data_IF_743837760542
#
_entry.id   IF_743837760542
#
_cell.length_a   1.000
_cell.length_b   1.000
_cell.length_c   1.000
_cell.angle_alpha   90.00
_cell.angle_beta   90.00
_cell.angle_gamma   90.00
#
_symmetry.space_group_name_H-M   'P 1'
#
loop_
_entity.id
_entity.type
_entity.pdbx_description
1 polymer ?
#
# COMPACT_ATOMS: atom_id res chain seq x y z
N UNK A 1 -29.14 -9.97 51.52
CA UNK A 1 -29.04 -9.16 51.12
C UNK A 1 -29.69 -8.24 49.57
N UNK A 2 -31.14 -7.80 49.40
CA UNK A 2 -31.64 -7.72 47.87
C UNK A 2 -30.80 -7.07 47.23
N UNK A 3 -30.12 -7.10 46.18
CA UNK A 3 -29.71 -6.19 44.81
C UNK A 3 -30.38 -5.24 44.46
N UNK A 4 -29.89 -4.04 44.75
CA UNK A 4 -30.34 -2.68 43.91
C UNK A 4 -30.56 -2.91 42.78
N UNK A 5 -31.55 -1.76 41.84
CA UNK A 5 -32.23 -1.94 40.33
C UNK A 5 -31.50 -1.14 40.07
N UNK A 6 -30.71 -1.29 38.36
CA UNK A 6 -29.97 -0.41 37.43
C UNK A 6 -31.26 0.76 37.69
N UNK A 7 -30.74 2.14 36.96
CA UNK A 7 -31.48 3.64 37.41
C UNK A 7 -32.29 3.40 35.91
N UNK A 8 -33.49 4.12 36.67
CA UNK A 8 -34.98 4.33 35.44
C UNK A 8 -34.39 5.26 34.13
N UNK A 9 -34.82 4.48 32.95
CA UNK A 9 -35.18 5.73 31.96
C UNK A 9 -35.92 6.68 31.93
N UNK A 10 -35.24 7.78 31.31
CA UNK A 10 -35.57 8.82 31.49
C UNK A 10 -37.31 8.84 31.35
N UNK A 11 -38.21 9.95 32.11
CA UNK A 11 -39.76 10.12 31.95
C UNK A 11 -39.68 10.66 30.74
N UNK A 12 -40.81 10.32 30.65
CA UNK A 12 -41.98 10.63 29.54
C UNK A 12 -42.30 12.46 29.75
N UNK A 13 -41.81 13.16 29.01
CA UNK A 13 -41.92 14.91 29.20
C UNK A 13 -43.20 14.82 28.82
N UNK A 14 -43.93 15.75 29.63
CA UNK A 14 -45.51 16.12 29.33
C UNK A 14 -45.56 16.64 27.86
N UNK A 15 -46.74 16.16 27.21
CA UNK A 15 -47.35 16.84 26.03
C UNK A 15 -47.18 18.26 25.87
N UNK A 16 -46.55 19.18 25.06
CA UNK A 16 -45.50 20.15 24.93
C UNK A 16 -44.72 21.57 25.33
N UNK A 17 -44.00 20.73 26.17
CA UNK A 17 -42.91 20.72 26.87
C UNK A 17 -41.39 20.71 26.06
N UNK A 18 -40.47 21.21 26.22
CA UNK A 18 -39.14 21.31 25.15
C UNK A 18 -38.50 19.89 26.20
N UNK A 19 -38.26 18.78 25.44
CA UNK A 19 -37.81 17.60 25.65
C UNK A 19 -36.15 18.54 25.98
N UNK A 20 -35.25 17.27 27.05
CA UNK A 20 -34.17 17.56 26.95
C UNK A 20 -33.02 17.22 26.23
N UNK A 21 -31.45 17.69 26.22
CA UNK A 21 -30.67 17.56 25.10
C UNK A 21 -30.14 15.65 24.87
N UNK A 22 -30.10 15.18 26.16
CA UNK A 22 -30.21 13.89 25.96
C UNK A 22 -31.13 13.10 25.31
N UNK A 23 -32.57 13.43 25.79
CA UNK A 23 -33.74 13.02 25.22
C UNK A 23 -33.87 12.82 23.68
N UNK A 24 -33.14 14.06 22.62
CA UNK A 24 -33.44 14.24 21.55
C UNK A 24 -31.68 13.62 20.89
N UNK A 25 -31.02 13.64 21.53
CA UNK A 25 -29.95 12.71 21.38
C UNK A 25 -29.80 11.11 20.97
N UNK A 26 -30.74 10.64 22.14
CA UNK A 26 -31.29 9.04 22.39
C UNK A 26 -32.01 9.17 21.30
N UNK A 27 -33.44 9.64 20.45
CA UNK A 27 -34.28 9.79 19.81
C UNK A 27 -33.35 9.45 18.48
N UNK A 28 -32.36 10.42 18.24
CA UNK A 28 -31.69 10.47 17.02
C UNK A 28 -30.60 9.18 16.56
N UNK A 29 -30.39 8.72 17.85
CA UNK A 29 -29.69 7.37 18.30
C UNK A 29 -30.49 6.16 17.37
N UNK A 30 -31.66 6.33 17.95
CA UNK A 30 -32.67 5.32 18.18
C UNK A 30 -33.49 4.74 16.50
N UNK A 31 -33.42 5.99 16.27
CA UNK A 31 -34.18 6.47 15.16
C UNK A 31 -33.33 5.75 13.53
N UNK A 32 -34.22 4.71 12.71
CA UNK A 32 -33.13 4.35 11.58
C UNK A 32 -33.29 5.13 10.62
N UNK A 33 -32.20 5.57 10.29
CA UNK A 33 -32.07 6.67 8.78
C UNK A 33 -31.54 8.16 9.71
N UNK A 34 -31.56 9.17 8.78
CA UNK A 34 -31.81 10.83 8.85
C UNK A 34 -32.95 10.76 9.41
N UNK A 35 -32.63 11.94 10.84
CA UNK A 35 -34.09 12.51 11.45
C UNK A 35 -34.11 13.60 11.12
N UNK A 36 -35.41 14.74 10.36
CA UNK A 36 -35.46 15.87 10.31
C UNK A 36 -36.30 16.53 11.36
N UNK A 37 -35.77 18.49 11.53
CA UNK A 37 -36.90 18.70 12.67
C UNK A 37 -38.17 18.43 12.44
N UNK A 38 -39.10 18.11 11.52
CA UNK A 38 -40.50 17.24 11.50
C UNK A 38 -40.67 16.18 12.26
N UNK A 39 -39.84 15.36 12.43
CA UNK A 39 -39.79 14.33 12.85
C UNK A 39 -39.77 14.28 13.97
N UNK A 40 -38.70 15.33 15.04
CA UNK A 40 -38.69 15.54 16.54
C UNK A 40 -39.84 16.11 16.78
N UNK A 41 -39.92 17.30 16.05
CA UNK A 41 -41.67 17.96 16.48
C UNK A 41 -42.86 16.87 16.44
N UNK A 42 -42.88 16.15 15.91
CA UNK A 42 -43.81 15.15 15.56
C UNK A 42 -43.71 14.09 16.73
N UNK A 43 -42.61 13.22 17.03
CA UNK A 43 -42.31 12.59 17.72
C UNK A 43 -42.47 13.47 19.28
N UNK A 44 -41.96 14.08 19.25
CA UNK A 44 -41.94 15.43 20.71
C UNK A 44 -43.39 16.32 21.18
N UNK A 45 -44.09 16.04 19.83
CA UNK A 45 -44.98 17.00 20.09
C UNK A 45 -45.55 18.37 20.67
N UNK A 46 -43.81 18.75 19.92
CA UNK A 46 -43.57 20.23 19.83
C UNK A 46 -44.83 21.90 19.26
N UNK A 47 -45.03 22.31 19.68
CA UNK A 47 -45.45 23.24 19.63
C UNK A 47 -45.17 24.57 18.43
N UNK A 48 -45.54 25.75 17.80
CA UNK A 48 -44.99 26.29 17.19
C UNK A 48 -43.73 27.28 17.80
N UNK A 49 -44.16 27.70 19.17
CA UNK A 49 -42.60 28.16 19.93
C UNK A 49 -41.58 28.00 20.11
N UNK A 50 -41.83 26.07 20.10
CA UNK A 50 -40.13 25.30 20.03
C UNK A 50 -39.65 25.61 18.99
N UNK A 51 -39.89 26.14 18.01
CA UNK A 51 -39.42 25.79 17.20
C UNK A 51 -37.83 26.28 16.86
N UNK A 52 -37.69 27.47 17.16
CA UNK A 52 -36.14 28.46 17.56
C UNK A 52 -35.30 27.47 18.16
N UNK A 53 -35.98 27.33 19.75
CA UNK A 53 -35.45 26.89 20.59
C UNK A 53 -34.92 25.20 20.24
N UNK A 54 -35.40 24.41 19.33
CA UNK A 54 -34.83 23.55 18.94
C UNK A 54 -34.01 23.21 18.04
N UNK A 55 -33.66 24.25 17.25
CA UNK A 55 -32.57 24.75 16.11
C UNK A 55 -31.39 24.71 17.08
N UNK A 56 -31.53 25.98 18.33
CA UNK A 56 -30.58 25.73 18.98
C UNK A 56 -29.78 24.50 19.67
N UNK A 57 -30.83 23.97 20.08
CA UNK A 57 -30.17 22.71 20.95
C UNK A 57 -29.74 21.47 20.26
N UNK A 58 -30.10 21.62 18.55
CA UNK A 58 -29.93 21.01 17.07
C UNK A 58 -28.48 21.44 16.93
N UNK A 59 -28.19 22.55 17.14
CA UNK A 59 -26.85 23.56 16.66
C UNK A 59 -25.81 22.70 17.42
N UNK A 60 -26.40 23.20 19.04
CA UNK A 60 -25.44 22.81 20.15
C UNK A 60 -25.12 21.44 20.24
N UNK A 61 -25.71 20.18 19.96
CA UNK A 61 -25.99 18.93 19.88
C UNK A 61 -24.90 18.55 18.97
N UNK A 62 -24.64 18.66 17.84
CA UNK A 62 -23.76 19.12 16.59
C UNK A 62 -22.63 19.61 16.62
N UNK A 63 -22.19 20.59 17.48
CA UNK A 63 -20.75 21.18 17.90
C UNK A 63 -20.52 20.49 19.38
N UNK A 64 -20.99 19.70 20.14
CA UNK A 64 -20.73 18.68 20.85
C UNK A 64 -20.48 17.13 19.84
N UNK A 65 -20.52 17.02 19.07
CA UNK A 65 -19.89 15.72 18.45
C UNK A 65 -21.23 14.32 19.20
N UNK A 66 -22.38 14.97 19.53
CA UNK A 66 -23.59 14.28 20.24
C UNK A 66 -24.15 13.71 18.90
N UNK A 67 -24.44 14.35 17.72
CA UNK A 67 -24.88 13.97 16.53
C UNK A 67 -24.33 14.68 15.27
N UNK A 68 -24.43 13.97 13.98
CA UNK A 68 -23.81 14.34 12.97
C UNK A 68 -24.51 15.12 11.97
N UNK A 69 -24.16 16.31 11.25
CA UNK A 69 -25.03 16.49 10.27
C UNK A 69 -25.63 16.12 9.09
N UNK A 70 -26.53 15.68 8.31
CA UNK A 70 -26.56 14.66 8.15
C UNK A 70 -27.35 15.22 6.51
N UNK A 71 -26.69 16.68 6.02
CA UNK A 71 -27.46 17.17 4.86
C UNK A 71 -28.18 18.70 5.80
N UNK A 72 -29.04 18.83 4.60
CA UNK A 72 -29.69 20.19 5.04
C UNK A 72 -30.83 20.26 6.21
N UNK A 73 -30.46 20.33 6.84
CA UNK A 73 -31.50 20.62 8.52
C UNK A 73 -31.61 19.15 8.61
N UNK A 74 -31.10 18.40 8.82
CA UNK A 74 -31.01 16.82 9.18
C UNK A 74 -29.97 16.50 9.96
N UNK A 75 -29.68 15.37 10.91
CA UNK A 75 -29.24 15.17 11.37
C UNK A 75 -29.21 13.15 11.92
N UNK A 76 -27.70 12.94 11.77
CA UNK A 76 -28.30 11.27 12.18
C UNK A 76 -26.75 11.08 13.35
N UNK A 77 -26.82 9.67 13.87
CA UNK A 77 -25.86 9.16 15.15
C UNK A 77 -24.62 9.64 14.19
N UNK A 78 -23.21 9.76 15.05
CA UNK A 78 -21.97 10.09 14.95
C UNK A 78 -21.47 8.64 14.27
N UNK A 79 -21.68 7.27 14.67
CA UNK A 79 -21.52 6.83 13.74
C UNK A 79 -22.14 6.27 12.43
N UNK A 80 -22.92 6.73 11.83
CA UNK A 80 -23.79 6.66 10.81
C UNK A 80 -23.58 7.58 10.17
N UNK A 81 -22.64 8.48 9.72
CA UNK A 81 -22.13 9.22 8.40
C UNK A 81 -21.81 8.33 7.59
N UNK A 82 -22.19 7.75 6.78
CA UNK A 82 -21.70 6.94 5.64
C UNK A 82 -20.04 7.72 4.99
N UNK A 83 -19.30 6.75 5.55
CA UNK A 83 -18.14 6.56 5.29
C UNK A 83 -18.19 6.90 3.68
N UNK A 84 -17.09 8.20 3.62
CA UNK A 84 -16.74 8.07 2.00
C UNK A 84 -15.37 8.10 2.44
N UNK A 85 -15.03 7.05 1.75
CA UNK A 85 -13.25 6.50 2.10
C UNK A 85 -12.56 6.23 0.43
N UNK A 86 -11.14 6.53 0.46
CA UNK A 86 -10.74 6.24 -0.79
C UNK A 86 -10.37 4.73 -0.89
N UNK A 87 -10.69 3.88 -1.97
CA UNK A 87 -10.60 2.77 -2.65
C UNK A 87 -9.53 2.67 -4.02
N UNK A 88 -8.58 1.47 -3.86
CA UNK A 88 -8.09 1.54 -5.29
C UNK A 88 -9.09 0.07 -5.59
N UNK A 89 -9.06 0.95 -7.02
CA UNK A 89 -9.42 -0.85 -8.06
C UNK A 89 -8.57 -1.54 -8.16
N UNK A 90 -9.20 -3.04 -7.89
CA UNK A 90 -7.81 -4.18 -7.84
C UNK A 90 -8.36 -4.79 -9.04
N UNK A 91 -9.85 -5.20 -9.53
CA UNK A 91 -9.95 -6.25 -10.70
C UNK A 91 -11.57 -5.93 -11.18
N UNK A 92 -11.92 -7.17 -11.57
CA UNK A 92 -13.63 -7.53 -11.96
C UNK A 92 -13.54 -8.61 -11.42
N UNK A 93 -14.93 -8.81 -10.89
CA UNK A 93 -15.19 -10.29 -10.79
C UNK A 93 -15.83 -11.08 -12.34
N UNK A 94 -16.09 -12.31 -12.07
CA UNK A 94 -16.49 -13.04 -13.99
C UNK A 94 -17.92 -12.31 -13.96
N UNK A 95 -18.47 -11.52 -13.43
CA UNK A 95 -20.14 -10.69 -14.22
C UNK A 95 -19.20 -9.53 -14.86
N UNK A 96 -18.00 -9.06 -14.24
CA UNK A 96 -17.65 -8.16 -14.59
C UNK A 96 -17.90 -6.72 -13.73
N UNK A 97 -18.69 -6.94 -12.53
CA UNK A 97 -18.05 -5.95 -11.53
C UNK A 97 -16.72 -5.93 -11.27
N UNK A 98 -16.37 -4.33 -10.97
CA UNK A 98 -15.11 -3.88 -10.43
C UNK A 98 -15.19 -4.06 -8.76
N UNK A 99 -14.16 -4.64 -8.50
CA UNK A 99 -13.64 -4.71 -7.21
C UNK A 99 -12.48 -4.01 -6.65
N UNK A 100 -12.77 -3.34 -5.54
CA UNK A 100 -11.97 -2.76 -4.58
C UNK A 100 -11.43 -2.80 -3.06
N UNK A 101 -10.59 -2.02 -3.03
CA UNK A 101 -10.20 -2.23 -1.55
C UNK A 101 -9.75 -0.96 -0.94
N UNK A 102 -9.91 -0.38 0.35
CA UNK A 102 -9.61 0.76 1.31
C UNK A 102 -8.21 0.82 1.34
N UNK A 103 -7.56 2.09 1.02
CA UNK A 103 -6.04 2.41 0.62
C UNK A 103 -5.24 1.84 1.93
N UNK A 104 -6.24 2.69 3.54
CA UNK A 104 -5.67 2.13 4.76
C UNK A 104 -6.74 1.79 5.22
N UNK A 105 -5.97 -0.01 5.81
CA UNK A 105 -6.83 -0.60 6.51
C UNK A 105 -5.90 -0.88 8.13
N UNK A 106 -6.91 -1.50 9.42
CA UNK A 106 -5.75 -1.57 10.30
C UNK A 106 -4.86 -3.13 10.02
N UNK A 107 -3.89 -2.87 10.90
CA UNK A 107 -2.33 -3.87 10.43
C UNK A 107 -3.06 -5.11 11.09
N UNK A 108 -2.47 -5.90 10.24
CA UNK A 108 -2.69 -7.33 10.96
C UNK A 108 -3.98 -7.89 10.38
N UNK A 109 -5.10 -6.99 9.86
CA UNK A 109 -6.57 -7.99 9.26
C UNK A 109 -6.01 -7.98 7.76
N UNK A 110 -7.39 -8.51 7.26
CA UNK A 110 -7.83 -8.94 5.59
C UNK A 110 -8.42 -7.51 5.32
N UNK A 111 -7.83 -7.03 3.93
CA UNK A 111 -8.22 -5.71 3.48
C UNK A 111 -10.06 -6.52 3.27
N UNK A 112 -10.96 -5.25 3.55
CA UNK A 112 -12.66 -5.80 3.17
C UNK A 112 -13.09 -5.90 1.73
N UNK A 113 -13.39 -6.25 0.87
CA UNK A 113 -13.47 -6.41 -0.44
C UNK A 113 -14.90 -5.73 -0.50
N UNK A 114 -14.73 -4.46 -1.90
CA UNK A 114 -15.82 -3.78 -2.25
C UNK A 114 -15.88 -3.98 -3.19
N UNK A 115 -17.56 -4.29 -3.61
CA UNK A 115 -18.13 -4.18 -4.53
C UNK A 115 -18.47 -3.21 -5.43
N UNK A 116 -17.81 -2.74 -6.19
CA UNK A 116 -18.27 -1.06 -6.96
C UNK A 116 -19.49 -1.15 -7.46
N UNK A 117 -20.52 -0.50 -7.72
CA UNK A 117 -21.70 -0.23 -8.72
C UNK A 117 -21.33 0.08 -9.48
N UNK A 118 -22.18 -0.28 -10.55
CA UNK A 118 -21.74 0.07 -12.00
C UNK A 118 -22.16 2.36 -12.02
N UNK A 119 -21.27 2.64 -13.01
CA UNK A 119 -21.20 4.20 -12.81
C UNK A 119 -22.79 4.59 -13.84
N UNK A 120 -22.66 5.84 -13.57
CA UNK A 120 -23.50 6.47 -14.80
C UNK A 120 -23.50 6.30 -16.03
N UNK A 121 -24.77 5.59 -17.42
CA UNK A 121 -24.54 5.15 -18.34
C UNK A 121 -23.83 6.13 -18.93
N UNK A 122 -22.40 5.84 -19.99
CA UNK A 122 -21.58 6.72 -20.40
C UNK A 122 -20.12 7.23 -19.95
N UNK A 123 -19.97 6.50 -18.43
CA UNK A 123 -18.62 6.55 -18.11
C UNK A 123 -17.69 5.46 -18.15
N UNK A 124 -16.58 5.61 -18.86
CA UNK A 124 -15.94 4.40 -18.75
C UNK A 124 -15.98 3.37 -17.60
N UNK A 125 -15.65 2.05 -17.85
CA UNK A 125 -15.57 1.03 -16.48
C UNK A 125 -14.32 1.37 -15.35
N UNK A 126 -14.42 1.47 -14.60
CA UNK A 126 -13.17 1.25 -13.24
C UNK A 126 -12.37 0.59 -13.79
N UNK A 127 -11.31 0.98 -13.76
CA UNK A 127 -9.97 -0.40 -14.01
C UNK A 127 -9.15 -0.57 -13.39
N UNK A 128 -8.50 -2.04 -13.22
CA UNK A 128 -7.44 -1.61 -12.04
C UNK A 128 -6.59 -0.47 -11.69
N UNK A 129 -6.00 -0.76 -10.22
CA UNK A 129 -4.87 0.71 -10.50
C UNK A 129 -5.72 1.98 -9.99
N UNK A 130 -6.83 1.87 -10.60
CA UNK A 130 -7.53 3.40 -10.39
C UNK A 130 -7.97 3.75 -8.71
N UNK A 131 -7.51 4.96 -8.32
CA UNK A 131 -8.31 5.52 -7.58
C UNK A 131 -9.43 6.34 -7.12
N UNK A 132 -10.62 6.30 -6.28
CA UNK A 132 -12.06 6.75 -6.15
C UNK A 132 -12.22 6.82 -4.55
N UNK A 133 -13.03 8.05 -4.69
CA UNK A 133 -13.67 8.52 -3.73
C UNK A 133 -15.02 7.84 -3.07
N UNK A 134 -15.18 6.47 -2.91
CA UNK A 134 -16.31 5.72 -3.20
C UNK A 134 -17.39 5.78 -1.79
N UNK A 135 -18.38 6.22 -1.65
CA UNK A 135 -19.52 5.59 -0.33
C UNK A 135 -19.53 4.52 -0.51
N UNK A 136 -19.53 3.93 0.69
CA UNK A 136 -19.06 2.90 0.65
C UNK A 136 -20.73 2.06 1.66
N UNK A 137 -21.50 1.01 1.41
CA UNK A 137 -22.57 0.58 2.54
C UNK A 137 -21.89 -1.03 2.63
N UNK A 138 -22.27 -1.84 3.97
CA UNK A 138 -22.14 -3.42 4.35
C UNK A 138 -23.44 -3.77 3.44
N UNK A 139 -22.35 -4.74 2.78
CA UNK A 139 -22.82 -6.31 1.84
C UNK A 139 -23.34 -7.08 2.28
N UNK A 140 -22.29 -7.70 3.22
CA UNK A 140 -22.31 -8.65 3.87
C UNK A 140 -21.27 -8.72 5.10
N UNK A 141 -21.12 -10.01 5.57
CA UNK A 141 -19.42 -10.26 6.61
C UNK A 141 -18.48 -9.70 6.15
N UNK A 142 -17.30 -9.06 5.80
CA UNK A 142 -16.43 -8.10 5.42
C UNK A 142 -16.33 -8.06 3.69
N UNK A 143 -17.76 -7.87 3.73
CA UNK A 143 -17.96 -6.98 2.22
C UNK A 143 -18.77 -5.94 2.18
N UNK A 144 -18.22 -5.09 1.45
CA UNK A 144 -19.41 -3.84 1.12
C UNK A 144 -19.46 -3.72 -0.32
N UNK A 145 -20.30 -2.93 -0.70
CA UNK A 145 -21.29 -2.35 -1.74
C UNK A 145 -20.22 -1.10 -1.90
N UNK A 146 -19.25 -0.47 -3.09
CA UNK A 146 -18.83 0.65 -3.14
C UNK A 146 -19.68 1.73 -4.22
N UNK A 147 -20.12 3.19 -4.18
CA UNK A 147 -20.83 3.44 -5.04
C UNK A 147 -19.68 4.72 -5.37
N UNK A 148 -19.40 4.88 -6.84
CA UNK A 148 -18.15 5.72 -6.76
C UNK A 148 -18.93 7.43 -6.82
N UNK A 149 -18.37 8.35 -5.59
CA UNK A 149 -18.76 9.39 -5.60
C UNK A 149 -18.15 10.60 -6.69
N UNK A 150 -16.30 10.51 -6.55
CA UNK A 150 -15.89 10.96 -7.51
C UNK A 150 -14.13 9.94 -7.80
N UNK A 151 -14.08 10.30 -8.98
CA UNK A 151 -12.81 9.31 -9.28
C UNK A 151 -11.47 10.26 -8.67
N UNK A 152 -10.65 9.76 -8.51
CA UNK A 152 -9.18 10.43 -8.05
C UNK A 152 -8.26 10.48 -9.24
N UNK A 153 -8.55 11.00 -9.81
CA UNK A 153 -6.97 11.22 -10.70
C UNK A 153 -5.82 11.13 -10.36
N UNK A 154 -5.40 10.10 -9.56
CA UNK A 154 -3.95 9.87 -8.85
C UNK A 154 -3.72 8.47 -8.82
N UNK A 155 -3.99 7.68 -10.06
CA UNK A 155 -3.18 6.94 -10.43
C UNK A 155 -2.14 7.59 -11.61
N UNK A 156 -1.54 8.04 -11.77
CA UNK A 156 -0.64 9.00 -12.88
C UNK A 156 -0.02 7.15 -13.22
N UNK A 157 -1.50 6.81 -14.54
CA UNK A 157 -0.46 5.74 -15.67
C UNK A 157 0.72 6.76 -15.95
N UNK A 158 1.78 5.95 -15.87
CA UNK A 158 3.22 6.86 -16.03
C UNK A 158 3.39 6.75 -17.18
N UNK A 159 3.12 7.52 -18.61
CA UNK A 159 3.52 6.82 -19.94
C UNK A 159 4.90 7.04 -19.80
N UNK A 160 5.47 5.65 -20.60
CA UNK A 160 6.84 5.71 -20.97
C UNK A 160 6.70 5.45 -22.46
N UNK A 161 7.84 6.69 -23.11
CA UNK A 161 7.91 6.28 -24.35
C UNK A 161 8.92 7.47 -24.73
N UNK A 162 9.16 6.67 -26.13
CA UNK A 162 10.48 7.78 -27.06
C UNK A 162 9.53 9.43 -27.17
N UNK A 163 10.32 10.26 -26.56
CA UNK A 163 9.33 11.58 -27.16
C UNK A 163 10.38 11.84 -29.04
N UNK A 164 9.67 12.76 -29.54
CA UNK A 164 9.58 12.85 -30.69
C UNK A 164 9.23 13.80 -31.19
N UNK A 165 10.27 14.87 -31.40
CA UNK A 165 10.52 16.62 -31.14
C UNK A 165 9.72 16.68 -32.60
N UNK A 166 8.69 17.84 -32.19
CA UNK A 166 8.18 18.60 -33.66
C UNK A 166 8.70 20.09 -33.74
N UNK A 167 9.64 20.42 -34.52
CA UNK A 167 9.92 21.32 -34.43
C UNK A 167 9.41 22.98 -34.65
N UNK A 168 9.48 23.65 -33.64
CA UNK A 168 8.69 24.24 -33.16
C UNK A 168 7.33 24.76 -32.39
N UNK A 169 6.69 23.28 -31.78
CA UNK A 169 5.29 23.28 -30.98
C UNK A 169 5.76 22.46 -29.98
N UNK A 170 6.74 21.83 -29.60
CA UNK A 170 7.06 21.06 -28.24
C UNK A 170 7.06 19.48 -28.98
N UNK A 171 6.42 18.20 -28.84
CA UNK A 171 6.57 16.78 -29.29
C UNK A 171 5.07 16.08 -28.77
N UNK A 172 5.82 14.79 -29.48
CA UNK A 172 4.84 13.43 -29.34
C UNK A 172 5.37 12.61 -28.20
N UNK A 173 4.88 11.81 -27.13
CA UNK A 173 5.12 10.58 -27.04
C UNK A 173 4.61 9.41 -27.58
N UNK A 174 5.81 8.47 -28.01
CA UNK A 174 5.53 7.59 -28.92
C UNK A 174 5.24 6.82 -27.79
N UNK A 175 4.42 5.58 -27.29
CA UNK A 175 4.04 4.39 -26.75
C UNK A 175 5.31 3.03 -26.74
N UNK A 176 6.41 2.89 -26.02
CA UNK A 176 7.24 1.95 -25.88
C UNK A 176 6.50 0.27 -26.18
N UNK A 177 5.02 0.48 -25.28
CA UNK A 177 4.04 -0.53 -25.13
C UNK A 177 3.41 -1.06 -26.48
N UNK A 178 3.39 -1.96 -27.14
CA UNK A 178 2.60 -1.88 -28.81
C UNK A 178 0.95 -2.20 -28.48
N UNK A 179 1.04 -2.64 -26.97
CA UNK A 179 -0.47 -2.40 -26.63
C UNK A 179 -1.00 -1.34 -25.91
N UNK A 180 -0.25 -0.38 -25.80
CA UNK A 180 -0.36 1.34 -25.51
C UNK A 180 -0.86 2.27 -26.94
N UNK A 181 -1.88 2.00 -27.73
CA UNK A 181 -2.08 2.82 -29.08
C UNK A 181 -2.16 4.50 -29.27
N UNK A 182 -2.13 4.96 -27.40
CA UNK A 182 -2.51 6.24 -27.82
C UNK A 182 -1.12 6.90 -27.90
N UNK A 183 -0.89 8.13 -29.17
CA UNK A 183 0.48 8.34 -28.78
C UNK A 183 -0.13 9.96 -27.83
N UNK A 184 0.50 10.38 -27.09
CA UNK A 184 0.27 11.79 -26.65
C UNK A 184 0.92 13.15 -27.09
N UNK A 185 0.32 13.96 -26.96
CA UNK A 185 1.31 15.60 -27.00
C UNK A 185 1.72 16.46 -26.31
N UNK A 186 2.87 16.78 -26.56
CA UNK A 186 3.14 17.46 -25.03
C UNK A 186 3.95 18.98 -25.91
N UNK A 187 4.10 19.68 -25.17
CA UNK A 187 3.94 21.54 -25.55
C UNK A 187 5.64 21.28 -24.93
N UNK A 188 6.06 22.70 -25.84
CA UNK A 188 7.27 23.27 -25.60
C UNK A 188 7.44 22.91 -24.25
N UNK A 189 6.57 23.62 -22.91
CA UNK A 189 6.85 23.89 -21.72
C UNK A 189 6.78 22.56 -20.67
N UNK A 190 5.64 21.57 -21.41
CA UNK A 190 5.98 20.53 -20.75
C UNK A 190 6.47 18.95 -20.93
N UNK A 191 7.56 19.47 -22.15
CA UNK A 191 8.76 19.01 -22.88
C UNK A 191 9.81 18.66 -21.65
N UNK A 192 10.10 19.64 -20.57
CA UNK A 192 10.91 19.39 -19.61
C UNK A 192 12.73 19.06 -20.03
N UNK A 193 12.36 19.94 -21.34
CA UNK A 193 13.69 20.30 -21.91
C UNK A 193 14.08 18.59 -22.54
N UNK A 194 13.10 17.59 -23.10
CA UNK A 194 13.38 16.12 -23.74
C UNK A 194 13.74 16.56 -25.08
N UNK A 195 14.73 15.71 -25.43
CA UNK A 195 15.43 15.87 -27.14
C UNK A 195 15.14 14.67 -28.09
N UNK A 196 14.92 15.22 -28.86
CA UNK A 196 14.64 14.14 -29.85
C UNK A 196 14.96 12.41 -30.28
N UNK A 197 13.93 11.56 -29.44
CA UNK A 197 14.61 10.17 -29.85
C UNK A 197 14.85 9.82 -27.84
N UNK A 198 14.66 10.66 -27.35
CA UNK A 198 14.63 10.32 -25.76
C UNK A 198 13.56 9.51 -25.38
N UNK A 199 13.83 8.67 -24.75
CA UNK A 199 13.09 7.41 -23.91
C UNK A 199 12.68 9.00 -22.50
N UNK A 200 10.88 8.54 -22.45
CA UNK A 200 10.48 9.40 -21.71
C UNK A 200 9.68 9.09 -20.52
N UNK A 201 9.52 9.60 -19.43
CA UNK A 201 8.54 9.28 -18.48
C UNK A 201 7.49 10.41 -18.42
N UNK A 202 6.24 10.34 -18.88
CA UNK A 202 5.65 11.71 -18.52
C UNK A 202 3.84 11.51 -17.79
N UNK A 203 2.95 12.26 -17.23
CA UNK A 203 1.77 12.16 -16.45
C UNK A 203 0.99 12.73 -17.75
N UNK A 204 -0.16 11.74 -18.14
CA UNK A 204 -1.48 12.46 -18.67
C UNK A 204 -2.11 13.91 -17.87
N UNK A 205 -2.30 14.35 -18.67
CA UNK A 205 -3.01 15.65 -18.38
C UNK A 205 -4.24 15.99 -19.07
N UNK A 206 -4.92 16.60 -18.61
CA UNK A 206 -6.31 16.93 -18.82
C UNK A 206 -7.08 17.56 -20.33
N UNK A 207 -7.62 16.14 -20.73
CA UNK A 207 -7.28 16.94 -22.09
C UNK A 207 -9.08 17.10 -22.94
N UNK A 208 -8.50 17.83 -24.01
CA UNK A 208 -10.13 17.77 -24.97
C UNK A 208 -10.62 16.12 -24.89
N UNK A 209 -12.12 15.97 -25.58
CA UNK A 209 -12.69 14.85 -25.69
C UNK A 209 -12.14 14.08 -27.38
N UNK A 210 -11.46 14.77 -27.90
CA UNK A 210 -11.05 14.63 -29.60
C UNK A 210 -9.86 15.13 -29.62
N UNK A 211 -8.76 14.46 -30.18
CA UNK A 211 -7.60 14.75 -30.74
C UNK A 211 -7.07 13.77 -29.63
N UNK A 212 -5.42 13.93 -29.75
CA UNK A 212 -4.51 13.36 -28.90
C UNK A 212 -4.58 13.91 -27.95
N UNK A 213 -4.04 13.11 -26.60
CA UNK A 213 -4.27 13.58 -25.18
C UNK A 213 -2.79 14.35 -24.74
N UNK A 214 -3.29 15.31 -24.28
CA UNK A 214 -1.80 15.87 -23.47
C UNK A 214 -1.05 15.25 -22.51
N UNK A 215 -0.08 15.47 -22.41
CA UNK A 215 0.81 14.98 -21.62
C UNK A 215 2.44 15.64 -20.98
N UNK A 216 2.66 15.92 -19.68
CA UNK A 216 3.91 16.17 -19.22
C UNK A 216 4.65 15.38 -19.16
N UNK A 217 6.42 15.80 -19.63
CA UNK A 217 7.87 14.72 -18.82
C UNK A 217 7.93 15.59 -17.62
N UNK A 218 7.75 13.99 -16.85
CA UNK A 218 8.66 14.42 -15.53
C UNK A 218 9.85 13.90 -15.81
N UNK A 219 10.28 12.92 -16.42
CA UNK A 219 11.74 12.15 -16.34
C UNK A 219 11.94 12.10 -17.54
N UNK A 220 13.83 12.14 -17.91
CA UNK A 220 14.45 11.95 -19.12
C UNK A 220 15.15 10.78 -18.67
N UNK A 221 14.76 9.73 -19.21
CA UNK A 221 15.35 8.49 -19.38
C UNK A 221 16.43 8.05 -19.82
N UNK A 222 17.32 8.87 -20.65
CA UNK A 222 17.82 8.86 -22.09
C UNK A 222 17.69 8.82 -23.47
N UNK A 223 18.70 8.85 -24.15
CA UNK A 223 18.59 8.27 -25.37
C UNK A 223 18.40 6.72 -25.61
N UNK A 224 16.96 6.28 -26.91
CA UNK A 224 16.90 5.32 -26.80
C UNK A 224 18.18 4.32 -27.65
N UNK A 225 18.78 5.06 -28.15
CA UNK A 225 20.14 4.09 -28.42
C UNK A 225 20.98 3.51 -27.24
N UNK A 226 20.88 4.50 -26.12
CA UNK A 226 21.70 3.82 -24.72
C UNK A 226 21.15 2.92 -24.82
N UNK A 227 22.17 1.51 -24.19
CA UNK A 227 22.01 -0.09 -23.52
C UNK A 227 21.54 0.35 -22.10
N UNK A 228 20.80 1.44 -21.36
CA UNK A 228 20.44 2.08 -20.44
C UNK A 228 19.66 1.96 -20.36
N UNK A 229 18.81 2.81 -21.46
CA UNK A 229 17.48 3.15 -21.42
C UNK A 229 16.69 2.06 -21.88
N UNK A 230 17.39 0.94 -21.99
CA UNK A 230 16.79 0.06 -22.33
C UNK A 230 16.22 -0.63 -21.70
N UNK A 231 17.10 -0.91 -20.03
CA UNK A 231 16.88 -1.39 -19.19
C UNK A 231 15.73 -0.78 -17.92
N UNK A 232 15.92 0.78 -18.44
CA UNK A 232 14.39 2.11 -17.90
C UNK A 232 13.15 1.55 -18.81
N UNK A 233 12.98 1.32 -19.66
CA UNK A 233 11.92 1.12 -20.27
C UNK A 233 11.05 -0.13 -20.21
N UNK A 234 12.16 -1.20 -19.71
CA UNK A 234 11.78 -2.47 -19.56
C UNK A 234 11.16 -2.26 -17.58
N UNK A 235 11.71 -1.56 -17.08
CA UNK A 235 11.32 -1.42 -15.78
C UNK A 235 10.21 -0.94 -15.76
N UNK A 236 9.79 0.54 -16.78
CA UNK A 236 8.76 1.03 -15.92
C UNK A 236 7.65 0.12 -16.96
N UNK A 237 7.86 -0.34 -18.50
CA UNK A 237 6.94 -1.25 -18.69
C UNK A 237 5.97 -2.32 -18.02
N UNK A 238 7.02 -3.14 -17.14
CA UNK A 238 6.65 -4.12 -16.53
C UNK A 238 6.45 -3.80 -14.73
N UNK A 239 6.16 -2.50 -14.94
CA UNK A 239 6.00 -1.83 -13.27
C UNK A 239 6.48 -1.86 -12.29
N UNK A 240 7.76 -2.03 -12.62
CA UNK A 240 8.85 -2.79 -11.77
C UNK A 240 9.35 -1.97 -10.55
N UNK A 241 8.90 -1.91 -9.47
CA UNK A 241 8.72 -1.13 -8.04
C UNK A 241 10.10 -0.48 -8.07
N UNK A 242 10.45 0.70 -8.56
CA UNK A 242 11.87 1.00 -8.39
C UNK A 242 12.45 2.45 -6.88
N UNK A 243 11.14 2.82 -6.16
CA UNK A 243 11.35 3.47 -5.23
C UNK A 243 11.13 2.76 -3.56
N UNK A 244 11.86 2.72 -2.70
CA UNK A 244 11.42 2.27 -1.21
C UNK A 244 10.37 3.53 -0.41
N UNK A 245 9.51 2.71 0.01
CA UNK A 245 9.03 3.59 0.79
C UNK A 245 9.86 4.34 1.94
N UNK A 246 9.81 5.81 2.71
CA UNK A 246 10.64 6.75 3.35
C UNK A 246 11.04 5.52 4.78
N UNK A 247 9.73 4.94 5.16
CA UNK A 247 9.90 4.66 6.67
C UNK A 247 10.64 2.96 6.24
N UNK A 248 10.92 2.42 5.15
CA UNK A 248 11.13 1.48 4.85
C UNK A 248 12.98 1.90 4.76
N UNK A 249 14.11 2.88 4.28
CA UNK A 249 14.44 3.24 4.24
C UNK A 249 15.09 3.46 5.75
N UNK A 250 14.58 4.46 6.53
CA UNK A 250 14.92 4.69 7.96
C UNK A 250 14.88 3.27 8.43
N UNK A 251 14.02 2.47 8.28
CA UNK A 251 14.55 1.15 9.26
C UNK A 251 15.48 0.43 8.39
N UNK A 252 15.97 0.48 7.42
CA UNK A 252 17.45 -0.35 6.99
C UNK A 252 18.53 1.06 7.28
N UNK A 253 18.33 1.68 7.83
CA UNK A 253 19.74 2.80 8.17
C UNK A 253 19.64 2.50 9.43
N UNK A 254 18.97 2.38 10.35
CA UNK A 254 18.00 2.29 11.85
C UNK A 254 19.04 0.96 12.45
N UNK A 255 19.18 -0.17 11.46
CA UNK A 255 19.41 -1.31 11.49
C UNK A 255 20.63 -1.11 11.77
N UNK A 256 21.26 -2.39 12.37
CA UNK A 256 22.42 -2.67 14.11
C UNK A 256 22.75 -4.05 13.72
N UNK A 257 24.28 -4.51 14.15
CA UNK A 257 24.71 -5.51 14.04
C UNK A 257 24.08 -6.29 15.00
N UNK A 258 23.82 -7.57 14.46
CA UNK A 258 23.11 -8.90 15.20
C UNK A 258 24.35 -9.19 16.73
N UNK A 259 23.05 -9.42 17.88
CA UNK A 259 23.80 -10.03 19.03
C UNK A 259 23.88 -11.55 19.17
N UNK A 260 24.89 -11.90 19.92
CA UNK A 260 25.67 -13.06 19.38
C UNK A 260 24.26 -13.96 21.08
N UNK A 261 24.13 -13.35 21.63
CA UNK A 261 22.80 -14.15 22.87
C UNK A 261 22.59 -15.57 22.39
N UNK A 262 21.09 -15.73 22.15
CA UNK A 262 20.72 -16.85 22.13
C UNK A 262 21.32 -17.63 20.12
N UNK A 263 22.24 -17.38 19.93
CA UNK A 263 22.83 -17.75 18.63
C UNK A 263 24.15 -18.49 18.58
N UNK A 264 24.10 -19.57 18.06
CA UNK A 264 25.64 -20.43 18.27
C UNK A 264 26.97 -19.70 17.36
N UNK A 265 27.95 -19.27 18.58
CA UNK A 265 28.71 -18.63 17.96
C UNK A 265 29.71 -19.58 16.84
N UNK A 266 29.98 -19.20 15.81
CA UNK A 266 30.43 -19.99 14.64
C UNK A 266 31.73 -19.20 13.91
N UNK A 267 32.27 -17.91 14.54
CA UNK A 267 33.24 -16.69 14.34
C UNK A 267 34.79 -17.59 13.77
N UNK A 268 34.98 -18.78 14.42
CA UNK A 268 36.34 -20.05 14.34
C UNK A 268 35.89 -20.68 13.24
N UNK A 269 34.78 -20.86 12.64
CA UNK A 269 34.86 -21.62 11.44
C UNK A 269 34.78 -21.06 10.40
N UNK A 270 35.87 -21.70 9.47
CA UNK A 270 36.46 -21.26 8.48
C UNK A 270 35.45 -21.06 6.98
N UNK A 271 33.98 -20.22 7.56
CA UNK A 271 32.94 -20.20 6.57
C UNK A 271 33.65 -19.49 5.41
N UNK A 272 33.15 -20.12 4.15
CA UNK A 272 33.81 -19.13 2.81
C UNK A 272 32.48 -18.63 2.12
N UNK A 273 32.46 -17.86 1.58
CA UNK A 273 31.31 -17.61 0.27
C UNK A 273 32.13 -17.97 -1.12
N UNK A 274 31.09 -18.26 -1.93
CA UNK A 274 31.86 -18.57 -3.28
C UNK A 274 30.89 -17.91 -4.16
N UNK A 275 31.40 -17.00 -4.61
CA UNK A 275 30.52 -15.95 -5.80
C UNK A 275 30.89 -15.39 -6.81
N UNK A 276 30.35 -14.59 -7.81
CA UNK A 276 31.14 -13.93 -8.97
C UNK A 276 31.86 -12.36 -8.25
N UNK A 277 33.18 -12.11 -9.26
CA UNK A 277 33.96 -11.30 -8.65
C UNK A 277 33.14 -9.76 -8.35
N UNK A 278 31.92 -9.86 -9.23
CA UNK A 278 31.48 -8.63 -8.65
C UNK A 278 30.26 -8.48 -8.02
N UNK A 279 30.25 -9.30 -7.58
CA UNK A 279 28.70 -9.51 -6.51
C UNK A 279 29.25 -8.35 -5.10
N UNK A 280 28.36 -8.12 -4.76
CA UNK A 280 28.07 -7.72 -3.06
C UNK A 280 26.97 -8.08 -2.30
N UNK A 281 26.21 -8.77 -2.54
CA UNK A 281 25.41 -9.32 -1.64
C UNK A 281 25.37 -10.63 -1.51
N UNK A 282 26.52 -11.27 -0.38
CA UNK A 282 27.05 -12.76 -0.43
C UNK A 282 25.78 -13.31 0.52
N UNK A 283 24.94 -14.45 0.15
CA UNK A 283 23.85 -15.15 0.56
C UNK A 283 24.02 -15.86 1.84
N UNK A 284 24.72 -16.85 0.64
CA UNK A 284 25.55 -17.64 1.70
C UNK A 284 26.73 -18.04 1.76
N UNK A 285 27.49 -19.11 2.85
CA UNK A 285 28.55 -19.31 3.10
C UNK A 285 28.81 -20.74 3.36
N UNK A 286 29.97 -21.30 3.69
CA UNK A 286 29.98 -22.78 3.20
C UNK A 286 31.10 -23.36 4.14
N UNK A 287 31.29 -24.81 4.92
CA UNK A 287 31.97 -25.01 5.59
C UNK A 287 32.10 -26.69 5.32
N UNK A 288 33.22 -27.61 5.60
CA UNK A 288 33.32 -28.92 5.20
C UNK A 288 34.73 -29.68 5.57
N UNK A 289 34.46 -30.09 6.74
CA UNK A 289 35.90 -31.17 7.37
C UNK A 289 35.33 -32.98 7.00
N UNK A 290 36.03 -33.42 6.96
CA UNK A 290 36.27 -34.83 7.61
C UNK A 290 35.39 -34.72 8.33
N UNK A 291 34.30 -36.59 9.33
CA UNK A 291 33.50 -36.59 9.75
C UNK A 291 33.39 -38.10 10.23
N UNK A 292 33.99 -38.83 10.56
CA UNK A 292 34.02 -40.16 10.31
C UNK A 292 34.54 -41.10 8.95
N UNK A 293 34.04 -41.96 8.53
CA UNK A 293 33.88 -42.19 7.36
C UNK A 293 33.31 -41.80 6.26
N UNK A 294 32.64 -40.15 6.30
CA UNK A 294 32.09 -38.99 5.77
C UNK A 294 32.55 -37.35 6.07
N UNK A 295 31.72 -36.71 6.12
CA UNK A 295 31.61 -35.31 6.17
C UNK A 295 30.78 -34.60 6.91
N UNK A 296 31.14 -33.43 7.68
CA UNK A 296 30.41 -32.76 8.27
C UNK A 296 30.38 -31.34 7.47
N UNK A 297 29.27 -31.06 7.14
CA UNK A 297 29.01 -29.30 6.03
C UNK A 297 27.96 -28.66 6.73
N UNK A 298 28.46 -27.43 7.02
CA UNK A 298 27.89 -26.39 7.38
C UNK A 298 27.50 -25.48 6.56
N UNK A 299 26.10 -25.54 6.07
CA UNK A 299 25.61 -23.89 5.34
C UNK A 299 24.97 -22.74 6.13
N UNK A 300 25.47 -21.79 6.16
CA UNK A 300 25.30 -20.54 6.73
C UNK A 300 24.45 -19.53 5.25
N UNK A 301 22.99 -18.92 5.81
CA UNK A 301 22.41 -18.16 5.37
C UNK A 301 22.30 -16.67 5.40
N UNK A 302 22.45 -15.69 5.20
CA UNK A 302 22.78 -14.45 5.51
C UNK A 302 20.95 -14.28 5.82
N UNK A 303 20.80 -13.82 7.53
CA UNK A 303 19.61 -13.79 8.41
C UNK A 303 18.71 -12.22 8.23
N UNK A 304 18.26 -12.48 7.23
CA UNK A 304 17.26 -11.46 6.50
C UNK A 304 16.26 -11.20 7.53
N UNK A 305 15.32 -12.26 7.91
CA UNK A 305 14.64 -12.60 8.78
C UNK A 305 14.44 -11.76 10.00
N UNK A 306 16.33 -11.30 11.01
CA UNK A 306 16.28 -10.58 11.80
C UNK A 306 15.78 -8.74 11.90
N UNK A 307 16.30 -8.53 10.54
CA UNK A 307 15.85 -7.38 9.81
C UNK A 307 14.13 -6.82 9.75
N UNK A 308 13.88 -7.64 8.62
CA UNK A 308 12.38 -7.65 7.92
C UNK A 308 11.49 -8.43 9.36
N UNK A 309 10.85 -8.05 9.43
CA UNK A 309 10.20 -8.41 10.84
C UNK A 309 8.50 -8.34 9.98
N UNK A 310 7.82 -9.30 10.25
CA UNK A 310 6.46 -9.22 9.74
C UNK A 310 5.64 -8.01 10.52
N UNK A 311 5.24 -7.54 9.54
CA UNK A 311 4.14 -6.56 9.68
C UNK A 311 4.93 -4.89 9.51
N UNK A 312 6.70 -4.79 9.58
CA UNK A 312 7.45 -3.73 9.10
C UNK A 312 7.35 -2.98 8.16
N UNK A 313 7.68 -1.51 7.78
CA UNK A 313 8.01 -1.28 6.92
C UNK A 313 8.78 -2.07 5.67
N UNK A 314 9.92 -2.67 5.92
CA UNK A 314 10.49 -3.43 5.22
C UNK A 314 9.79 -4.17 4.95
N UNK A 315 9.21 -5.41 5.51
CA UNK A 315 8.37 -6.40 5.27
C UNK A 315 6.94 -6.44 4.03
N UNK A 316 6.43 -4.72 4.11
CA UNK A 316 5.52 -4.65 3.34
C UNK A 316 6.58 -4.15 2.12
N UNK A 317 7.15 -3.60 2.06
CA UNK A 317 8.24 -3.50 0.58
C UNK A 317 8.82 -4.47 -0.11
N UNK A 318 9.55 -5.22 0.87
CA UNK A 318 9.94 -6.93 0.38
C UNK A 318 8.75 -7.48 -0.25
N UNK A 319 7.81 -7.38 0.51
CA UNK A 319 6.54 -8.48 -0.71
C UNK A 319 6.25 -7.25 -2.05
N UNK A 320 6.17 -6.39 -1.61
CA UNK A 320 5.38 -5.57 -3.16
C UNK A 320 6.05 -5.86 -4.16
N UNK A 321 7.82 -6.00 -3.90
CA UNK A 321 9.18 -5.99 -4.56
C UNK A 321 9.12 -7.79 -5.16
N UNK A 322 8.63 -8.69 -4.06
CA UNK A 322 8.97 -9.99 -4.32
C UNK A 322 10.54 -10.55 -4.56
N UNK A 323 11.22 -10.05 -5.28
CA UNK A 323 12.29 -10.35 -6.12
C UNK A 323 13.09 -9.19 -6.13
N UNK A 324 14.56 -9.33 -6.49
CA UNK A 324 15.66 -8.54 -6.69
C UNK A 324 15.48 -8.82 -8.40
N UNK A 325 15.36 -7.51 -9.21
CA UNK A 325 15.27 -7.61 -10.47
C UNK A 325 16.90 -7.31 -11.03
N UNK A 326 17.56 -8.22 -11.55
CA UNK A 326 19.09 -8.22 -12.20
C UNK A 326 18.83 -7.84 -14.08
N UNK A 327 19.78 -6.42 -14.51
CA UNK A 327 19.75 -6.20 -15.53
C UNK A 327 21.15 -5.84 -15.98
N UNK A 328 21.28 -6.21 -17.31
CA UNK A 328 23.06 -5.77 -17.92
C UNK A 328 23.64 -4.76 -17.18
N UNK A 329 22.92 -3.65 -17.26
CA UNK A 329 23.65 -2.52 -16.23
C UNK A 329 23.19 -2.19 -14.81
N UNK A 330 22.62 -2.76 -14.41
CA UNK A 330 21.75 -2.66 -13.07
C UNK A 330 21.36 -3.43 -12.21
N UNK A 331 20.97 -3.13 -11.44
CA UNK A 331 19.94 -4.07 -10.40
C UNK A 331 19.03 -3.58 -9.49
N UNK A 332 17.68 -3.61 -9.69
CA UNK A 332 16.88 -3.66 -8.88
C UNK A 332 16.66 -4.22 -7.87
N UNK A 333 17.22 -3.31 -6.38
CA UNK A 333 17.27 -4.61 -5.35
C UNK A 333 15.84 -4.46 -4.92
N UNK A 334 15.50 -5.85 -4.20
CA UNK A 334 14.31 -5.97 -2.94
C UNK A 334 14.23 -5.51 -2.01
N UNK A 335 15.49 -4.89 -1.20
CA UNK A 335 15.73 -4.57 0.19
C UNK A 335 16.70 -3.03 0.01
N UNK A 336 16.41 -2.33 0.71
CA UNK A 336 17.36 -1.36 1.27
C UNK A 336 19.08 -1.42 1.18
N UNK A 337 19.68 -0.91 0.01
CA UNK A 337 21.23 -0.89 0.00
C UNK A 337 21.92 -1.47 1.79
N UNK A 338 21.56 -0.33 2.38
CA UNK A 338 21.99 -0.83 4.05
C UNK A 338 21.98 -2.51 4.62
N UNK A 339 20.56 -2.82 3.97
CA UNK A 339 20.56 -4.62 4.67
C UNK A 339 21.10 -5.00 3.49
N UNK A 340 20.53 -5.01 1.91
CA UNK A 340 21.13 -5.89 0.81
C UNK A 340 22.60 -6.21 1.07
N UNK A 341 23.82 -4.65 0.59
CA UNK A 341 24.82 -5.20 0.47
C UNK A 341 25.56 -4.74 1.78
N UNK A 342 24.69 -4.41 3.06
CA UNK A 342 25.42 -4.11 4.39
C UNK A 342 24.93 -5.48 5.01
N UNK A 343 24.09 -5.08 6.44
CA UNK A 343 24.12 -6.12 7.07
C UNK A 343 23.51 -7.84 6.79
N UNK A 344 22.87 -7.56 5.85
CA UNK A 344 22.31 -9.03 5.30
C UNK A 344 23.54 -9.67 4.73
N UNK A 345 24.38 -9.11 4.08
CA UNK A 345 25.56 -9.77 3.15
C UNK A 345 26.81 -10.36 4.18
N UNK A 346 27.01 -11.36 3.79
CA UNK A 346 28.12 -12.04 5.11
C UNK A 346 29.66 -11.97 4.44
N UNK A 347 29.27 -10.45 4.40
CA UNK A 347 31.00 -10.00 4.42
C UNK A 347 32.53 -10.35 4.70
N UNK A 348 34.02 -10.82 4.13
CA UNK A 348 35.00 -11.35 4.28
C UNK A 348 35.15 -10.38 5.93
N UNK A 349 35.60 -11.02 7.25
CA UNK A 349 36.15 -10.72 7.94
C UNK A 349 35.07 -9.84 8.79
N UNK A 350 34.30 -9.76 8.67
CA UNK A 350 32.49 -9.07 9.79
C UNK A 350 32.20 -9.98 10.19
N UNK A 351 31.27 -9.44 11.21
CA UNK A 351 30.84 -10.53 12.08
C UNK A 351 29.16 -10.20 11.51
N UNK A 352 28.40 -11.69 11.20
CA UNK A 352 27.36 -11.56 10.33
C UNK A 352 26.24 -12.30 10.95
N UNK A 353 25.32 -12.30 11.25
CA UNK A 353 23.97 -13.05 11.98
C UNK A 353 23.47 -14.30 10.25
N UNK A 354 23.62 -15.14 10.68
CA UNK A 354 23.06 -16.48 9.67
C UNK A 354 22.24 -17.25 10.30
N UNK A 355 21.25 -17.58 9.35
CA UNK A 355 20.49 -18.93 9.34
C UNK A 355 21.33 -19.98 9.40
N UNK A 356 21.66 -21.02 10.36
CA UNK A 356 22.74 -22.12 9.69
C UNK A 356 22.14 -23.52 9.68
N UNK A 357 22.22 -24.40 8.52
CA UNK A 357 22.29 -26.13 9.09
C UNK A 357 23.95 -26.42 9.06
N UNK A 358 24.04 -27.22 9.79
CA UNK A 358 24.45 -28.45 9.98
C UNK A 358 24.34 -29.77 9.45
N UNK A 359 25.04 -30.50 8.52
CA UNK A 359 24.70 -31.47 7.70
C UNK A 359 25.71 -32.65 8.23
N UNK A 360 25.50 -34.34 8.38
CA UNK A 360 26.25 -35.06 8.41
C UNK A 360 26.48 -35.76 7.17
N UNK A 361 27.21 -36.46 5.93
CA UNK A 361 27.12 -37.00 4.78
C UNK A 361 27.80 -37.88 5.11
N UNK A 362 27.28 -39.02 4.49
CA UNK A 362 28.25 -40.80 4.67
C UNK A 362 29.36 -40.58 3.51
N UNK A 363 30.38 -41.52 3.45
CA UNK A 363 30.69 -42.18 2.14
C UNK A 363 30.39 -41.88 1.18
N UNK A 364 28.97 -42.26 1.21
CA UNK A 364 27.97 -42.51 -0.15
C UNK A 364 27.56 -41.35 -0.74
N UNK A 365 27.57 -40.26 -0.17
CA UNK A 365 26.84 -38.54 -0.17
C UNK A 365 25.87 -39.06 0.44
N UNK A 366 25.32 -39.40 1.32
CA UNK A 366 23.88 -39.71 1.76
C UNK A 366 23.68 -38.68 3.34
N UNK A 367 22.82 -37.93 3.49
CA UNK A 367 22.64 -37.35 4.68
C UNK A 367 22.20 -37.87 5.56
N UNK A 368 22.81 -38.12 6.66
CA UNK A 368 22.49 -39.08 7.82
C UNK A 368 21.84 -38.16 9.16
N UNK A 369 22.31 -37.38 9.43
CA UNK A 369 21.50 -36.02 10.35
C UNK A 369 21.86 -34.74 9.98
N UNK A 370 21.13 -34.24 10.93
CA UNK A 370 21.51 -32.41 10.40
C UNK A 370 21.10 -31.76 11.72
N UNK A 371 20.86 -30.67 12.18
CA UNK A 371 20.81 -29.34 13.03
C UNK A 371 20.95 -27.97 12.12
N UNK A 372 19.54 -27.49 12.32
CA UNK A 372 19.64 -26.05 11.66
C UNK A 372 19.57 -25.19 13.14
N UNK A 373 20.02 -23.60 13.06
CA UNK A 373 20.08 -22.47 14.61
C UNK A 373 20.17 -21.48 14.02
N UNK A 374 20.18 -20.53 14.53
CA UNK A 374 20.99 -19.00 14.57
C UNK A 374 22.07 -19.07 14.80
N UNK A 375 23.03 -18.73 13.68
CA UNK A 375 24.68 -18.22 14.29
C UNK A 375 24.70 -16.96 13.83
N UNK A 376 26.18 -17.03 14.57
CA UNK A 376 26.99 -15.62 14.11
C UNK A 376 27.88 -15.81 13.65
N UNK A 377 28.51 -15.29 12.68
CA UNK A 377 29.52 -15.54 11.79
C UNK A 377 30.77 -14.66 11.57
N UNK A 378 31.42 -14.94 11.23
CA UNK A 378 32.62 -14.39 10.34
C UNK A 378 33.14 -14.93 8.92
N UNK A 379 33.16 -14.62 7.65
CA UNK A 379 33.38 -15.38 6.59
C UNK A 379 35.22 -14.94 6.30
N UNK A 380 35.60 -16.43 6.88
CA UNK A 380 37.51 -16.44 6.37
C UNK A 380 37.32 -15.52 4.77
#
# INVERSE_FOLDING_TARGET
MKRRPPNRAGAPTAPGEMPSREAIASFIKSSPGRVGKREIIRHFKLGPDHRATLLAVLRDLAGGGHVAPAGHRRFAAPDRTHEAIIVEIIGSDPDGEAIARPIEWPPGERPPRIFMAPGPTGQPALAPGQRVLARIRPRGRDMYEGRTLRRIEGTTGRIVGVFRANVSLGGRIEPTDRRAKAEWTVTAEDANGAEDGEVVRAEPLPGKPLGLKPARVVERLGQVTDARAVSLIVIATHDIPTEFLPAAIAEAEHARATPLENRTDLRDVPLITIDGADARDFDDAVYAEPHEDGFKLIVAIADVAHYVRPGSALDRVARLRGNSCYFPDRVVPMLPEALSNGWCSLRPDEDRGCLFVEMFIGPDGQKHRHRFGRGLMRSA
#
